data_IF_083845433554
#
_entry.id   IF_083845433554
#
_cell.length_a   1.000
_cell.length_b   1.000
_cell.length_c   1.000
_cell.angle_alpha   90.00
_cell.angle_beta   90.00
_cell.angle_gamma   90.00
#
_symmetry.space_group_name_H-M   'P 1'
#
loop_
_entity.id
_entity.type
_entity.pdbx_description
1 polymer ?
#
# COMPACT_ATOMS: atom_id res chain seq x y z
N UNK A 1 18.85 7.34 -4.54
CA UNK A 1 17.69 6.51 -4.57
C UNK A 1 16.95 7.11 -5.87
N UNK A 2 16.63 6.35 -6.59
CA UNK A 2 15.81 6.88 -7.58
C UNK A 2 14.50 6.45 -7.55
N UNK A 3 13.17 7.34 -7.52
CA UNK A 3 11.75 6.41 -7.40
C UNK A 3 11.13 5.33 -8.01
N UNK A 4 11.74 5.21 -8.94
CA UNK A 4 11.53 4.41 -10.00
C UNK A 4 12.34 3.08 -9.73
N UNK A 5 12.80 2.89 -8.84
CA UNK A 5 13.82 1.72 -8.20
C UNK A 5 12.71 0.99 -7.44
N UNK A 6 11.71 1.79 -7.07
CA UNK A 6 10.33 0.91 -6.05
C UNK A 6 9.38 0.39 -6.63
N UNK A 7 9.12 0.80 -7.71
CA UNK A 7 7.92 0.09 -9.01
C UNK A 7 8.36 -1.06 -9.69
N UNK A 8 7.75 -2.00 -9.37
CA UNK A 8 8.15 -3.24 -9.37
C UNK A 8 6.87 -3.58 -10.19
N UNK A 9 6.72 -4.55 -11.50
CA UNK A 9 5.59 -5.42 -12.29
C UNK A 9 4.91 -6.19 -11.22
N UNK A 10 5.31 -6.68 -9.96
CA UNK A 10 5.18 -7.31 -8.93
C UNK A 10 3.64 -6.66 -8.24
N UNK A 11 4.68 -5.45 -7.55
CA UNK A 11 3.34 -4.53 -6.70
C UNK A 11 2.92 -3.69 -7.30
N UNK A 12 2.97 -3.17 -9.07
CA UNK A 12 2.24 -1.93 -9.99
C UNK A 12 0.72 -2.66 -10.67
N UNK A 13 -0.43 -2.53 -10.70
CA UNK A 13 -1.58 -2.49 -10.99
C UNK A 13 -2.03 -2.04 -11.84
N UNK A 14 -1.98 -2.15 -13.22
CA UNK A 14 -3.46 -1.18 -13.99
C UNK A 14 -4.23 -1.43 -13.74
N UNK A 15 -5.65 -0.88 -13.67
CA UNK A 15 -6.75 -1.06 -13.69
C UNK A 15 -7.26 -2.32 -12.51
N UNK A 16 -7.27 -1.84 -11.06
CA UNK A 16 -7.71 -2.46 -10.55
C UNK A 16 -9.02 -2.75 -10.29
N UNK A 17 -9.53 -4.33 -9.70
CA UNK A 17 -11.30 -4.04 -9.54
C UNK A 17 -11.81 -3.78 -8.50
N UNK A 18 -10.54 -3.15 -7.69
CA UNK A 18 -11.26 -2.48 -6.32
C UNK A 18 -12.07 -1.83 -6.43
N UNK A 19 -13.38 -1.84 -5.30
CA UNK A 19 -14.25 -0.62 -5.62
C UNK A 19 -14.70 0.39 -4.56
N UNK A 20 -13.03 0.29 -3.19
CA UNK A 20 -13.51 0.94 -2.36
C UNK A 20 -12.12 0.77 -1.64
N UNK A 21 -11.54 1.82 -0.32
CA UNK A 21 -10.79 1.91 -0.08
C UNK A 21 -10.12 0.31 0.78
N UNK A 22 -10.71 -0.41 1.62
CA UNK A 22 -10.35 -1.88 2.43
C UNK A 22 -10.50 -2.24 1.15
N UNK A 23 -10.70 -2.64 0.02
CA UNK A 23 -10.45 -3.68 -0.75
C UNK A 23 -8.87 -2.86 -1.74
N UNK A 24 -8.55 -1.82 -1.95
CA UNK A 24 -7.05 -1.28 -2.45
C UNK A 24 -6.39 -1.81 -0.93
N UNK A 25 -6.30 -1.33 0.02
CA UNK A 25 -5.28 -1.38 1.10
C UNK A 25 -5.23 -2.99 1.15
N UNK A 26 -6.20 -3.96 1.06
CA UNK A 26 -6.01 -5.76 0.78
C UNK A 26 -5.53 -6.03 -0.60
N UNK A 27 -5.48 -5.39 -1.47
CA UNK A 27 -5.22 -5.42 -2.68
C UNK A 27 -2.90 -5.46 -2.25
N UNK A 28 -2.94 -4.30 -2.44
CA UNK A 28 -1.77 -3.81 -1.88
C UNK A 28 -0.86 -4.38 -0.76
N UNK A 29 -1.75 -5.10 -0.12
CA UNK A 29 -0.85 -6.31 0.99
C UNK A 29 -0.73 -7.44 0.93
N UNK A 30 -1.31 -7.90 -0.20
CA UNK A 30 -1.47 -9.30 -0.71
C UNK A 30 -0.37 -9.10 -1.49
N UNK A 31 0.06 -8.01 -2.55
CA UNK A 31 0.96 -7.98 -3.52
C UNK A 31 2.25 -7.90 -2.63
N UNK A 32 2.59 -7.10 -1.67
CA UNK A 32 3.31 -6.46 -1.04
C UNK A 32 3.91 -8.03 -0.16
N UNK A 33 2.96 -8.56 0.44
CA UNK A 33 2.86 -10.10 1.06
C UNK A 33 3.70 -11.00 0.26
N UNK A 34 3.55 -11.59 -1.12
CA UNK A 34 3.71 -12.42 -2.13
C UNK A 34 4.48 -12.30 -2.33
N UNK A 35 5.87 -10.66 -2.54
CA UNK A 35 6.74 -10.44 -2.74
C UNK A 35 7.67 -10.08 -1.66
N UNK A 36 7.08 -10.60 -0.78
CA UNK A 36 7.98 -10.96 0.94
C UNK A 36 8.37 -9.60 1.35
N UNK A 37 7.61 -8.87 1.25
CA UNK A 37 8.29 -7.30 1.47
C UNK A 37 7.65 -6.94 2.69
N UNK A 38 6.54 -7.76 2.94
CA UNK A 38 5.68 -7.55 4.28
C UNK A 38 5.01 -8.80 4.49
N UNK A 39 5.70 -9.05 6.31
CA UNK A 39 5.62 -10.39 6.50
C UNK A 39 4.20 -10.62 7.70
N UNK A 40 3.30 -9.92 7.69
CA UNK A 40 2.00 -9.79 8.36
C UNK A 40 1.51 -8.68 7.13
N UNK A 41 0.24 -9.50 6.68
CA UNK A 41 -0.39 -7.97 5.57
C UNK A 41 -1.68 -7.52 6.78
N UNK A 42 -2.30 -8.21 7.59
CA UNK A 42 -3.08 -7.65 8.35
C UNK A 42 -2.61 -6.61 8.99
N UNK A 43 -1.97 -7.00 9.89
CA UNK A 43 -0.90 -5.52 10.06
C UNK A 43 -0.91 -4.25 9.36
N UNK A 44 -0.43 -4.89 8.05
CA UNK A 44 -0.03 -3.67 7.03
C UNK A 44 -1.63 -2.94 7.12
N UNK A 45 -2.61 -3.74 6.72
CA UNK A 45 -3.88 -3.37 6.80
C UNK A 45 -4.00 -2.13 7.73
N UNK A 46 -4.15 -3.24 8.90
CA UNK A 46 -4.24 -2.17 10.30
C UNK A 46 -3.75 -0.38 10.27
N UNK A 47 -2.52 -0.77 9.81
CA UNK A 47 -1.35 0.29 9.80
C UNK A 47 -1.77 1.57 9.16
N UNK A 48 -2.27 1.19 7.85
CA UNK A 48 -3.09 1.96 6.59
C UNK A 48 -4.20 2.46 7.21
N UNK A 49 -5.14 1.73 7.50
CA UNK A 49 -6.36 1.71 7.92
C UNK A 49 -5.98 2.88 8.98
N UNK A 50 -5.38 3.12 10.23
CA UNK A 50 -5.13 4.45 11.52
C UNK A 50 -4.14 5.51 10.59
N UNK A 51 -3.69 5.17 10.01
CA UNK A 51 -3.49 6.37 9.08
C UNK A 51 -4.33 7.40 8.45
N UNK A 52 -5.07 6.43 8.05
CA UNK A 52 -5.94 7.28 7.17
C UNK A 52 -7.48 7.92 8.11
N UNK A 53 -7.42 7.08 9.29
CA UNK A 53 -8.06 7.55 10.11
C UNK A 53 -7.60 9.21 10.97
N UNK A 54 -6.03 9.55 10.66
CA UNK A 54 -5.66 10.14 10.74
C UNK A 54 -5.96 11.44 10.36
N UNK A 55 -6.35 11.41 8.94
CA UNK A 55 -6.37 12.23 7.54
C UNK A 55 -6.80 11.71 6.39
N UNK A 56 -7.40 12.16 5.63
CA UNK A 56 -7.48 11.61 4.47
C UNK A 56 -6.07 11.79 3.66
N UNK A 57 -5.65 10.58 3.10
CA UNK A 57 -4.66 10.61 2.10
C UNK A 57 -4.52 10.94 0.82
N UNK A 58 -5.64 11.39 0.17
CA UNK A 58 -6.39 11.86 -0.84
C UNK A 58 -5.64 13.56 -1.25
N UNK A 59 -4.82 13.68 -2.28
CA UNK A 59 -4.10 14.85 -2.64
C UNK A 59 -4.64 15.35 -3.74
N UNK A 60 -5.72 15.48 -3.86
CA UNK A 60 -6.69 16.23 -4.85
C UNK A 60 -6.50 15.67 -6.37
N UNK A 61 -7.14 15.72 -7.22
CA UNK A 61 -7.22 15.12 -9.10
C UNK A 61 -7.39 14.08 -9.23
N UNK A 62 -8.53 12.76 -8.38
CA UNK A 62 -8.10 11.83 -8.30
C UNK A 62 -6.94 10.67 -7.92
N UNK A 63 -6.27 11.68 -6.89
CA UNK A 63 -4.94 11.05 -6.49
C UNK A 63 -4.66 10.35 -5.12
N UNK A 64 -4.21 9.88 -4.63
CA UNK A 64 -4.01 9.52 -3.16
C UNK A 64 -2.62 8.66 -2.58
N UNK A 65 -2.19 9.02 -1.90
CA UNK A 65 -0.52 8.29 -1.52
C UNK A 65 -1.19 7.66 -0.08
N UNK A 66 -1.64 6.46 0.00
CA UNK A 66 -1.84 5.60 1.56
C UNK A 66 -0.50 5.34 1.50
N UNK A 67 -0.40 5.85 2.69
CA UNK A 67 1.59 5.19 3.31
C UNK A 67 1.25 4.97 4.81
N UNK A 68 2.32 4.36 5.63
CA UNK A 68 2.09 4.10 6.87
C UNK A 68 3.49 3.85 7.19
N UNK A 69 3.93 3.60 8.30
CA UNK A 69 5.05 2.86 9.32
C UNK A 69 4.35 1.88 9.78
N UNK A 70 5.15 0.50 9.53
CA UNK A 70 4.84 -0.63 10.16
C UNK A 70 6.01 -1.27 10.67
N UNK A 71 6.74 -2.63 11.34
CA UNK A 71 7.29 -3.33 11.63
C UNK A 71 6.75 -4.28 10.69
N UNK A 72 6.14 -4.49 10.14
CA UNK A 72 6.04 -5.78 9.52
C UNK A 72 6.47 -5.62 8.08
N UNK A 73 6.95 -4.51 7.67
CA UNK A 73 7.81 -4.12 6.20
C UNK A 73 9.35 -4.41 6.49
N UNK A 74 9.63 -5.02 5.35
CA UNK A 74 11.00 -5.79 5.68
C UNK A 74 11.59 -4.38 4.96
N UNK A 75 11.75 -3.99 4.02
CA UNK A 75 11.93 -2.41 3.42
C UNK A 75 10.89 -1.66 2.23
N UNK A 76 11.60 -0.12 2.21
CA UNK A 76 10.39 0.49 1.81
C UNK A 76 10.76 0.27 0.14
N UNK A 77 9.26 0.54 0.19
CA UNK A 77 7.98 -0.35 -1.39
C UNK A 77 7.21 0.75 -1.31
N UNK A 78 6.62 0.79 -2.66
CA UNK A 78 5.12 1.69 -3.26
C UNK A 78 4.94 0.21 -3.97
#
# INVERSE_FOLDING_TARGET
MKIIDYFTEATTFLKTAASDKTAVFKTLATALGNSKIVTNEEQLIKALEKRETEGPTGVGDGLAIPHCSSNSVTKPAI
#
